data_IF_334827324193
#
_entry.id   IF_334827324193
#
_cell.length_a   1.000
_cell.length_b   1.000
_cell.length_c   1.000
_cell.angle_alpha   90.00
_cell.angle_beta   90.00
_cell.angle_gamma   90.00
#
_symmetry.space_group_name_H-M   'P 1'
#
loop_
_entity.id
_entity.type
_entity.pdbx_description
1 polymer ?
#
# COMPACT_ATOMS: atom_id res chain seq x y z
N UNK A 1 -54.94 31.60 5.34
CA UNK A 1 -53.49 32.22 5.90
C UNK A 1 -52.69 32.76 4.98
N UNK A 2 -52.55 34.13 4.51
CA UNK A 2 -51.99 34.58 3.63
C UNK A 2 -50.45 35.23 3.46
N UNK A 3 -49.57 34.57 2.68
CA UNK A 3 -48.82 33.89 2.79
C UNK A 3 -47.61 35.26 2.09
N UNK A 4 -48.57 35.95 1.39
CA UNK A 4 -48.07 37.20 0.52
C UNK A 4 -48.10 38.64 1.35
N UNK A 5 -48.45 38.68 2.63
CA UNK A 5 -48.84 39.78 3.53
C UNK A 5 -47.01 39.95 4.30
N UNK A 6 -46.90 38.81 4.56
CA UNK A 6 -45.14 38.51 5.26
C UNK A 6 -44.12 39.56 4.23
N UNK A 7 -44.44 39.39 3.18
CA UNK A 7 -43.81 40.25 2.29
C UNK A 7 -43.42 42.07 2.19
N UNK A 8 -44.64 42.61 2.73
CA UNK A 8 -44.98 43.95 3.04
C UNK A 8 -44.00 44.73 4.38
N UNK A 9 -43.04 43.87 4.92
CA UNK A 9 -42.12 45.10 5.83
C UNK A 9 -40.99 45.13 5.17
N UNK A 10 -40.52 45.93 4.26
CA UNK A 10 -39.68 46.16 3.76
C UNK A 10 -38.49 46.75 4.69
N UNK A 11 -39.28 47.38 5.70
CA UNK A 11 -38.13 48.18 6.27
C UNK A 11 -37.33 47.45 7.53
N UNK A 12 -38.21 45.72 7.63
CA UNK A 12 -37.14 44.59 8.41
C UNK A 12 -36.12 44.57 7.59
N UNK A 13 -36.51 44.12 6.30
CA UNK A 13 -35.20 43.61 5.49
C UNK A 13 -34.17 44.83 5.59
N UNK A 14 -34.72 45.99 5.08
CA UNK A 14 -33.67 47.43 4.48
C UNK A 14 -32.75 46.98 6.05
N UNK A 15 -33.16 47.16 7.82
CA UNK A 15 -32.83 47.15 8.70
C UNK A 15 -31.51 45.70 8.85
N UNK A 16 -32.53 44.25 8.29
CA UNK A 16 -31.23 43.03 8.63
C UNK A 16 -30.03 43.63 7.44
N UNK A 17 -30.58 43.97 6.20
CA UNK A 17 -29.60 44.15 4.93
C UNK A 17 -28.12 45.23 5.65
N UNK A 18 -28.56 46.05 5.99
CA UNK A 18 -27.67 47.33 7.00
C UNK A 18 -26.87 46.65 7.89
N UNK A 19 -27.24 45.99 8.90
CA UNK A 19 -26.30 45.27 10.29
C UNK A 19 -25.70 44.40 9.58
N UNK A 20 -26.38 43.39 8.29
CA UNK A 20 -25.16 42.46 7.55
C UNK A 20 -24.18 43.46 6.86
N UNK A 21 -24.41 44.63 6.12
CA UNK A 21 -23.49 45.54 5.49
C UNK A 21 -22.40 45.86 6.21
N UNK A 22 -23.02 46.32 7.69
CA UNK A 22 -21.76 47.09 8.85
C UNK A 22 -21.16 45.91 9.41
N UNK A 23 -21.64 44.82 9.80
CA UNK A 23 -20.99 43.75 10.19
C UNK A 23 -19.68 43.12 9.24
N UNK A 24 -19.85 43.34 7.68
CA UNK A 24 -18.80 42.79 6.63
C UNK A 24 -17.82 44.02 6.55
N UNK A 25 -18.37 45.03 7.05
CA UNK A 25 -17.00 46.20 6.76
C UNK A 25 -16.33 46.12 8.23
N UNK A 26 -16.85 45.85 9.03
CA UNK A 26 -15.97 45.28 10.65
C UNK A 26 -15.20 44.38 10.63
N UNK A 27 -15.60 43.44 9.77
CA UNK A 27 -14.53 42.23 9.39
C UNK A 27 -13.69 42.68 8.38
N UNK A 28 -13.96 43.21 7.27
CA UNK A 28 -13.04 43.27 6.19
C UNK A 28 -11.88 44.61 7.02
N UNK A 29 -12.06 45.62 7.85
CA UNK A 29 -11.84 46.07 8.55
C UNK A 29 -11.01 45.33 9.60
N UNK A 30 -11.52 44.61 9.90
CA UNK A 30 -10.63 43.59 11.26
C UNK A 30 -9.21 42.54 10.57
N UNK A 31 -9.75 42.26 8.75
CA UNK A 31 -8.68 41.54 8.62
C UNK A 31 -7.53 42.64 7.89
N UNK A 32 -7.89 43.62 7.62
CA UNK A 32 -6.62 44.58 7.06
C UNK A 32 -6.16 45.06 7.77
N UNK A 33 -6.59 45.20 9.00
CA UNK A 33 -5.60 45.49 10.25
C UNK A 33 -5.09 44.35 11.10
N UNK A 34 -5.46 43.22 11.33
CA UNK A 34 -5.37 42.06 11.88
C UNK A 34 -4.77 40.81 11.78
N UNK A 35 -4.69 40.87 10.63
CA UNK A 35 -3.97 39.42 10.12
C UNK A 35 -2.52 39.20 9.75
N UNK A 36 -1.80 40.37 10.44
CA UNK A 36 -0.47 40.93 9.49
C UNK A 36 1.01 40.51 10.45
N UNK A 37 0.93 40.38 12.00
CA UNK A 37 1.74 41.29 12.51
C UNK A 37 2.14 40.83 14.30
N UNK A 38 1.40 40.07 14.88
CA UNK A 38 1.36 39.52 16.12
C UNK A 38 1.29 38.11 16.43
N UNK A 39 1.25 37.27 15.61
CA UNK A 39 1.77 35.61 16.00
C UNK A 39 2.89 35.36 16.59
N UNK A 40 3.95 35.77 15.48
CA UNK A 40 4.87 35.09 15.21
C UNK A 40 6.20 35.37 16.22
N UNK A 41 5.51 36.39 17.21
CA UNK A 41 7.18 37.03 18.33
C UNK A 41 6.75 36.47 19.94
N UNK A 42 6.23 35.07 19.73
CA UNK A 42 5.74 34.91 21.29
C UNK A 42 6.06 33.52 21.45
N UNK A 43 6.23 32.92 20.66
CA UNK A 43 6.83 31.28 21.07
C UNK A 43 8.73 30.89 20.56
N UNK A 44 9.70 31.67 21.31
CA UNK A 44 10.61 31.63 21.56
C UNK A 44 11.20 31.67 23.41
N UNK A 45 10.84 29.96 23.80
CA UNK A 45 11.13 30.51 25.21
C UNK A 45 12.52 30.79 25.20
N UNK A 46 13.39 31.34 26.36
CA UNK A 46 14.67 31.47 26.79
C UNK A 46 15.23 30.41 27.17
N UNK A 47 16.10 28.96 26.27
CA UNK A 47 16.84 28.59 26.50
C UNK A 47 17.96 28.54 27.74
N UNK A 48 17.06 28.74 28.92
CA UNK A 48 18.17 28.75 30.12
C UNK A 48 19.27 27.87 30.11
N UNK A 49 20.31 28.77 29.16
CA UNK A 49 21.92 28.02 29.66
C UNK A 49 21.64 27.82 31.32
N UNK A 50 21.43 26.85 31.55
CA UNK A 50 22.56 26.90 33.02
C UNK A 50 24.08 26.38 32.84
N UNK A 51 25.00 27.49 33.08
CA UNK A 51 25.89 27.45 32.82
C UNK A 51 26.96 26.27 33.51
N UNK A 52 26.87 25.32 33.19
CA UNK A 52 28.18 24.13 33.42
C UNK A 52 29.07 24.37 33.11
N UNK A 53 30.16 25.28 34.15
CA UNK A 53 31.28 24.86 34.35
C UNK A 53 31.88 23.56 33.70
N UNK A 54 32.46 23.55 32.49
CA UNK A 54 32.79 21.98 32.20
C UNK A 54 34.42 21.84 32.89
N UNK A 55 34.00 20.22 33.53
CA UNK A 55 35.27 20.34 34.35
C UNK A 55 35.97 19.93 33.27
N UNK A 56 37.26 20.42 33.20
CA UNK A 56 38.37 20.11 32.38
C UNK A 56 38.32 18.36 32.25
N UNK A 57 38.40 18.37 30.65
CA UNK A 57 39.03 16.71 30.28
C UNK A 57 39.84 16.63 31.06
N UNK A 58 40.07 15.34 31.75
CA UNK A 58 41.58 14.70 32.01
C UNK A 58 41.90 14.19 30.26
N UNK A 59 42.89 14.71 30.57
CA UNK A 59 44.23 14.23 29.37
C UNK A 59 43.94 12.96 28.86
N UNK A 60 43.80 13.12 27.85
CA UNK A 60 43.62 11.52 27.08
C UNK A 60 44.62 10.45 26.87
N UNK A 61 44.08 9.39 28.03
CA UNK A 61 45.04 8.36 28.01
C UNK A 61 45.78 7.62 26.89
N UNK A 62 47.17 7.45 27.10
CA UNK A 62 48.25 6.96 25.80
C UNK A 62 47.26 6.20 25.11
N UNK A 63 47.76 6.24 23.85
CA UNK A 63 47.44 5.56 22.71
C UNK A 63 47.38 4.17 22.97
N UNK A 64 46.49 3.38 22.82
CA UNK A 64 46.59 2.13 23.02
C UNK A 64 47.73 1.35 21.93
N UNK A 65 48.74 0.47 22.38
CA UNK A 65 49.78 0.05 21.26
C UNK A 65 49.03 -0.15 20.34
N UNK A 66 49.64 -0.43 18.76
CA UNK A 66 49.24 -1.13 17.69
C UNK A 66 48.26 -1.92 17.76
N UNK A 67 47.56 -2.18 17.00
CA UNK A 67 47.09 -3.75 16.89
C UNK A 67 48.20 -4.75 16.26
N UNK A 68 48.72 -6.33 17.01
CA UNK A 68 49.14 -6.94 15.86
C UNK A 68 48.53 -7.01 14.49
N UNK A 69 49.06 -6.84 13.74
CA UNK A 69 48.78 -6.74 12.22
C UNK A 69 48.29 -8.41 11.83
N UNK A 70 47.14 -8.45 11.86
CA UNK A 70 46.04 -9.48 11.66
C UNK A 70 46.13 -9.44 9.55
N UNK A 71 47.54 -10.46 8.84
CA UNK A 71 46.89 -10.54 7.86
C UNK A 71 46.48 -11.26 7.60
N UNK A 72 45.01 -10.65 6.56
CA UNK A 72 44.25 -11.38 6.59
C UNK A 72 44.53 -12.78 5.53
N UNK A 73 44.50 -13.55 6.37
CA UNK A 73 44.77 -15.06 5.19
C UNK A 73 43.84 -14.72 3.52
N UNK A 74 44.84 -15.36 2.66
CA UNK A 74 44.51 -14.84 0.94
C UNK A 74 42.94 -15.74 0.56
N UNK A 75 41.92 -15.14 0.09
CA UNK A 75 40.50 -15.69 -0.22
C UNK A 75 40.61 -17.12 -0.46
N UNK A 76 39.74 -17.96 -0.41
CA UNK A 76 39.55 -19.28 -0.80
C UNK A 76 39.56 -19.09 -1.94
N UNK A 77 40.43 -19.57 -3.14
CA UNK A 77 40.48 -20.05 -4.70
C UNK A 77 39.76 -20.82 -4.90
N UNK A 78 38.29 -20.72 -5.41
CA UNK A 78 37.75 -21.68 -6.05
C UNK A 78 38.04 -21.98 -7.76
N UNK A 79 39.10 -22.66 -7.87
CA UNK A 79 39.32 -22.38 -9.27
C UNK A 79 37.58 -22.86 -10.17
N UNK A 80 37.73 -21.99 -11.10
CA UNK A 80 36.87 -22.52 -11.99
C UNK A 80 36.61 -23.62 -12.81
N UNK A 81 35.38 -23.94 -12.83
CA UNK A 81 35.20 -24.97 -13.26
C UNK A 81 35.53 -25.31 -14.56
N UNK A 82 35.91 -26.45 -15.08
CA UNK A 82 36.49 -26.16 -16.33
C UNK A 82 35.13 -26.66 -17.09
N UNK A 83 34.44 -25.78 -18.12
CA UNK A 83 33.87 -25.73 -18.76
C UNK A 83 34.16 -26.11 -19.90
N UNK A 84 33.83 -27.97 -20.14
CA UNK A 84 33.57 -28.78 -21.23
C UNK A 84 32.84 -28.29 -22.70
N UNK A 85 33.03 -27.34 -23.24
CA UNK A 85 31.87 -26.66 -24.21
C UNK A 85 31.75 -27.53 -25.19
N UNK A 86 30.60 -28.40 -24.93
CA UNK A 86 30.13 -29.32 -26.06
C UNK A 86 29.88 -28.39 -27.45
N UNK A 87 30.91 -29.02 -28.30
CA UNK A 87 30.65 -28.37 -29.92
C UNK A 87 29.46 -28.79 -30.21
N UNK A 88 28.90 -27.19 -30.57
CA UNK A 88 27.16 -26.82 -31.18
C UNK A 88 27.13 -28.19 -32.33
N UNK A 89 25.87 -28.97 -32.34
CA UNK A 89 25.08 -29.57 -32.60
C UNK A 89 25.54 -29.15 -34.12
N UNK A 90 26.45 -30.38 -35.36
CA UNK A 90 26.16 -30.17 -36.23
C UNK A 90 24.43 -30.02 -37.18
N UNK A 91 24.38 -29.02 -38.12
CA UNK A 91 23.47 -28.92 -38.91
C UNK A 91 23.19 -30.11 -39.83
N UNK A 92 22.37 -30.64 -39.59
CA UNK A 92 22.06 -32.00 -40.80
C UNK A 92 21.02 -31.04 -42.05
N UNK A 93 22.35 -31.48 -43.20
CA UNK A 93 21.78 -30.77 -44.39
C UNK A 93 19.79 -31.64 -44.43
N UNK A 94 18.93 -31.32 -44.43
CA UNK A 94 17.60 -31.34 -44.76
C UNK A 94 17.72 -31.88 -46.42
N UNK A 95 17.43 -33.20 -46.72
CA UNK A 95 17.65 -33.20 -47.77
C UNK A 95 16.12 -33.03 -48.93
N UNK A 96 16.38 -31.83 -49.72
CA UNK A 96 15.28 -31.16 -50.31
C UNK A 96 13.94 -32.29 -51.12
N UNK A 97 13.24 -32.00 -49.77
CA UNK A 97 11.57 -32.95 -51.01
C UNK A 97 10.52 -32.16 -51.21
N UNK A 98 11.13 -33.13 -52.59
CA UNK A 98 9.86 -32.01 -53.41
C UNK A 98 8.48 -32.35 -53.13
N UNK A 99 7.97 -30.68 -53.14
CA UNK A 99 6.32 -31.03 -53.08
C UNK A 99 5.50 -31.73 -54.29
N UNK A 100 5.22 -32.51 -54.34
CA UNK A 100 3.90 -32.88 -55.08
C UNK A 100 2.56 -32.53 -54.36
N UNK A 101 1.75 -32.71 -54.92
CA UNK A 101 0.53 -31.27 -54.73
C UNK A 101 -0.35 -32.78 -53.98
N UNK A 102 -0.81 -31.95 -52.88
CA UNK A 102 -1.84 -32.85 -51.81
C UNK A 102 -2.92 -33.55 -52.71
N UNK A 103 -3.53 -34.92 -52.31
CA UNK A 103 -5.11 -34.98 -52.68
C UNK A 103 -5.82 -34.94 -51.62
N UNK A 104 -7.38 -34.12 -52.52
CA UNK A 104 -8.21 -34.10 -51.47
C UNK A 104 -8.53 -34.73 -50.75
N UNK A 105 -9.58 -34.20 -49.43
CA UNK A 105 -9.87 -34.57 -48.08
C UNK A 105 -10.69 -35.72 -48.20
N UNK A 106 -10.07 -36.80 -47.62
CA UNK A 106 -11.50 -37.92 -46.58
C UNK A 106 -12.07 -37.58 -45.75
N UNK A 107 -13.02 -37.97 -45.02
CA UNK A 107 -13.12 -37.11 -43.53
C UNK A 107 -12.75 -38.19 -42.49
N UNK A 108 -13.03 -37.61 -41.32
CA UNK A 108 -12.18 -38.16 -40.16
C UNK A 108 -12.52 -39.61 -39.82
N UNK A 109 -11.53 -40.55 -39.61
CA UNK A 109 -12.15 -41.69 -39.11
C UNK A 109 -10.91 -41.53 -37.58
N UNK A 110 -11.87 -41.36 -36.77
CA UNK A 110 -11.24 -41.62 -34.97
C UNK A 110 -10.54 -42.71 -34.61
N UNK A 111 -9.44 -42.42 -34.11
CA UNK A 111 -8.68 -43.41 -33.28
C UNK A 111 -7.14 -43.49 -33.32
N UNK A 112 -6.83 -42.41 -32.47
CA UNK A 112 -5.53 -42.11 -32.10
C UNK A 112 -6.01 -42.26 -30.47
N UNK A 113 -4.43 -43.04 -29.61
CA UNK A 113 -4.74 -43.10 -28.03
C UNK A 113 -4.31 -42.06 -27.90
N UNK A 114 -4.85 -42.12 -26.28
CA UNK A 114 -4.76 -40.35 -25.54
C UNK A 114 -3.34 -40.78 -25.22
N UNK A 115 -2.42 -39.43 -25.57
CA UNK A 115 -0.95 -39.49 -24.80
C UNK A 115 -1.05 -39.23 -23.56
N UNK A 116 -0.17 -39.63 -22.93
CA UNK A 116 0.08 -40.10 -21.70
C UNK A 116 -0.25 -38.51 -20.59
N UNK A 117 -0.99 -38.06 -20.03
CA UNK A 117 -1.60 -37.11 -19.26
C UNK A 117 -0.16 -36.03 -18.78
N UNK A 118 0.56 -35.60 -18.87
CA UNK A 118 1.29 -34.82 -17.95
C UNK A 118 1.43 -34.80 -16.57
N UNK A 119 2.29 -35.27 -15.80
CA UNK A 119 1.90 -35.06 -14.57
C UNK A 119 1.11 -34.08 -14.07
N UNK A 120 0.29 -34.34 -13.21
CA UNK A 120 -0.64 -33.13 -12.39
C UNK A 120 0.75 -32.57 -11.23
N UNK A 121 1.19 -31.93 -11.89
CA UNK A 121 1.91 -30.58 -10.50
C UNK A 121 1.15 -31.07 -8.82
N UNK A 122 2.00 -30.83 -7.84
CA UNK A 122 1.77 -30.96 -6.25
C UNK A 122 0.29 -30.24 -6.69
N UNK A 123 -0.75 -30.80 -5.70
CA UNK A 123 -1.96 -30.83 -5.53
C UNK A 123 -2.02 -28.70 -4.98
N UNK A 124 -2.06 -28.00 -6.15
CA UNK A 124 -2.39 -26.59 -5.53
C UNK A 124 -3.25 -26.85 -4.85
N UNK A 125 -2.95 -26.75 -3.20
CA UNK A 125 -4.20 -26.36 -1.84
C UNK A 125 -4.87 -25.61 -2.22
N UNK A 126 -6.32 -26.24 -1.96
CA UNK A 126 -7.52 -25.08 -1.67
C UNK A 126 -7.32 -24.28 -0.11
N UNK A 127 -5.95 -23.85 -0.38
CA UNK A 127 -5.94 -22.88 1.12
C UNK A 127 -5.26 -21.52 0.57
N UNK A 128 -5.70 -20.80 0.01
CA UNK A 128 -5.96 -19.60 -0.16
C UNK A 128 -7.34 -18.92 0.55
N UNK A 129 -7.50 -18.20 2.06
CA UNK A 129 -8.46 -17.06 1.96
C UNK A 129 -9.11 -16.45 0.68
N UNK A 130 -9.85 -16.33 0.49
CA UNK A 130 -10.84 -15.52 -0.45
C UNK A 130 -10.08 -13.76 -0.41
N UNK A 131 -9.64 -12.95 -0.95
CA UNK A 131 -9.17 -11.73 -1.45
C UNK A 131 -10.00 -10.71 -0.90
N UNK A 132 -11.36 -10.97 -0.76
CA UNK A 132 -12.19 -10.49 -0.53
C UNK A 132 -13.42 -10.41 0.96
N UNK A 133 -13.82 -9.95 1.30
CA UNK A 133 -14.50 -10.02 2.74
C UNK A 133 -16.06 -10.75 2.57
N UNK A 134 -16.72 -11.73 2.91
CA UNK A 134 -17.61 -13.03 2.54
C UNK A 134 -18.95 -11.71 3.03
N UNK A 135 -19.07 -11.10 4.16
CA UNK A 135 -19.53 -10.19 4.96
C UNK A 135 -19.68 -8.76 4.33
N UNK A 136 -19.37 -8.90 3.36
CA UNK A 136 -19.62 -7.27 2.57
C UNK A 136 -19.23 -5.93 3.07
N UNK A 137 -18.04 -6.48 4.16
CA UNK A 137 -17.67 -4.92 4.56
C UNK A 137 -16.83 -3.88 3.85
N UNK A 138 -16.93 -3.08 3.80
CA UNK A 138 -16.10 -2.45 2.95
C UNK A 138 -14.95 -1.00 3.75
N UNK A 139 -13.83 -0.97 2.90
CA UNK A 139 -13.29 0.30 3.54
C UNK A 139 -14.12 1.55 3.68
N UNK A 140 -14.11 2.47 4.68
CA UNK A 140 -14.45 3.81 4.66
C UNK A 140 -13.11 4.84 4.14
N UNK A 141 -13.85 5.70 3.16
CA UNK A 141 -12.83 6.82 3.01
C UNK A 141 -12.67 7.81 4.03
N UNK A 142 -11.40 7.96 4.50
CA UNK A 142 -11.03 9.09 4.84
C UNK A 142 -11.80 10.45 4.49
N UNK A 143 -12.61 10.99 5.61
CA UNK A 143 -13.21 12.31 5.12
C UNK A 143 -12.34 13.48 4.60
N UNK A 144 -11.13 13.44 5.48
CA UNK A 144 -9.91 14.29 5.56
C UNK A 144 -9.69 13.95 3.78
N UNK A 145 -9.06 13.03 3.55
CA UNK A 145 -8.87 12.86 2.15
C UNK A 145 -10.43 12.93 0.59
N UNK A 146 -10.92 12.89 1.70
CA UNK A 146 -12.22 12.96 0.72
C UNK A 146 -12.22 14.49 0.18
N UNK A 147 -12.05 15.27 1.38
CA UNK A 147 -12.47 17.09 1.08
C UNK A 147 -11.02 17.33 0.08
N UNK A 148 -10.12 16.59 0.42
CA UNK A 148 -8.30 16.73 -0.61
C UNK A 148 -8.18 16.42 -1.80
N UNK A 149 -9.64 15.62 -2.03
CA UNK A 149 -9.39 14.57 -3.27
C UNK A 149 -8.19 13.87 -3.37
N UNK A 150 -8.05 13.44 -2.59
CA UNK A 150 -6.77 12.69 -2.61
C UNK A 150 -6.93 11.03 -2.51
N UNK A 151 -6.12 10.20 -3.55
CA UNK A 151 -6.59 8.69 -3.43
C UNK A 151 -5.17 7.91 -2.67
N UNK A 152 -5.41 6.73 -2.44
CA UNK A 152 -4.11 6.03 -1.63
C UNK A 152 -4.54 4.21 -1.55
N UNK A 153 -3.80 3.67 -1.36
CA UNK A 153 -3.63 2.25 -1.58
C UNK A 153 -2.76 1.71 0.12
N UNK A 154 -3.41 0.63 0.69
CA UNK A 154 -2.53 0.15 1.79
C UNK A 154 -2.60 -1.44 1.81
N UNK A 155 -1.11 -2.02 1.64
CA UNK A 155 -0.98 -3.57 1.95
C UNK A 155 -0.71 -3.68 3.22
N UNK A 156 -1.61 -4.74 3.50
CA UNK A 156 -1.39 -5.35 4.34
C UNK A 156 -1.01 -6.74 4.84
N UNK A 157 -0.51 -7.53 6.12
CA UNK A 157 -0.61 -9.08 5.79
C UNK A 157 -0.85 -9.44 7.05
N UNK A 158 -1.56 -10.23 7.07
CA UNK A 158 -2.84 -10.91 8.43
C UNK A 158 -2.28 -12.25 8.33
N UNK A 159 -2.67 -12.84 9.12
CA UNK A 159 -3.59 -14.04 9.58
C UNK A 159 -4.65 -14.26 9.68
N UNK A 160 -4.99 -14.95 8.90
CA UNK A 160 -6.70 -15.41 8.32
C UNK A 160 -6.93 -16.48 9.26
N UNK A 161 -7.91 -16.28 10.73
CA UNK A 161 -8.24 -17.48 11.21
C UNK A 161 -9.23 -18.58 10.99
N UNK A 162 -9.71 -19.47 11.69
CA UNK A 162 -11.17 -20.51 11.33
C UNK A 162 -12.14 -19.81 11.34
N UNK A 163 -12.57 -18.65 11.82
CA UNK A 163 -13.45 -17.66 11.59
C UNK A 163 -13.84 -17.08 10.88
N UNK A 164 -12.63 -16.75 9.99
CA UNK A 164 -12.54 -16.01 9.20
C UNK A 164 -12.02 -14.53 9.51
N UNK A 165 -11.74 -14.32 10.90
CA UNK A 165 -10.84 -13.06 11.63
C UNK A 165 -9.56 -12.88 11.04
N UNK A 166 -9.37 -11.64 10.82
CA UNK A 166 -8.07 -11.48 10.43
C UNK A 166 -7.26 -10.65 11.83
N UNK A 167 -6.33 -11.17 12.05
CA UNK A 167 -5.29 -11.05 13.38
C UNK A 167 -3.49 -10.91 12.95
N UNK A 168 -3.23 -9.98 13.77
CA UNK A 168 -1.96 -10.36 13.17
C UNK A 168 -0.93 -9.32 12.37
N UNK A 169 -2.39 -8.50 11.81
CA UNK A 169 -1.66 -7.80 11.21
C UNK A 169 -0.84 -6.80 10.72
N UNK A 170 -0.03 -6.52 9.89
CA UNK A 170 1.27 -5.51 9.68
C UNK A 170 1.08 -4.81 8.05
N UNK A 171 1.07 -3.86 8.47
CA UNK A 171 1.37 -2.84 7.41
C UNK A 171 2.41 -3.06 6.69
N UNK A 172 2.75 -3.93 5.06
CA UNK A 172 3.65 -4.12 4.69
C UNK A 172 3.54 -2.88 3.11
N UNK A 173 3.10 -1.89 3.37
CA UNK A 173 3.54 -0.68 1.69
C UNK A 173 1.88 0.06 2.29
N UNK A 174 2.22 1.50 2.20
CA UNK A 174 1.07 2.47 1.89
C UNK A 174 1.78 3.40 1.37
N UNK A 175 0.56 4.00 0.55
CA UNK A 175 0.51 5.68 -0.60
C UNK A 175 -0.73 6.49 -0.06
N UNK A 176 -0.60 7.60 -0.55
CA UNK A 176 -1.86 8.50 0.22
C UNK A 176 -1.67 9.06 1.75
N UNK A 177 -0.88 8.41 2.30
CA UNK A 177 -0.59 8.77 4.16
C UNK A 177 -1.25 7.91 5.20
N UNK A 178 -1.14 8.72 6.10
CA UNK A 178 -1.56 7.63 7.76
C UNK A 178 -3.07 7.59 7.59
N UNK A 179 -3.77 8.74 7.04
CA UNK A 179 -5.50 8.42 7.34
C UNK A 179 -5.58 7.12 6.81
N UNK A 180 -5.27 7.13 5.57
CA UNK A 180 -5.81 5.60 4.79
C UNK A 180 -5.26 4.24 5.79
N UNK A 181 -3.98 4.29 6.31
CA UNK A 181 -3.56 3.26 6.89
C UNK A 181 -4.49 2.98 8.39
N UNK A 182 -5.21 3.94 8.72
CA UNK A 182 -5.84 3.48 9.91
C UNK A 182 -7.37 3.24 9.39
N UNK A 183 -7.77 3.86 8.39
CA UNK A 183 -9.09 3.54 7.25
C UNK A 183 -9.14 1.95 7.43
N UNK A 184 -8.00 1.51 6.68
CA UNK A 184 -7.59 0.00 6.49
C UNK A 184 -7.64 -0.68 7.39
N UNK A 185 -7.04 -0.44 8.05
CA UNK A 185 -6.77 -1.41 9.75
C UNK A 185 -8.22 -1.42 10.79
N UNK A 186 -9.01 -0.32 10.72
CA UNK A 186 -10.47 -0.49 10.85
C UNK A 186 -11.71 -1.30 10.17
N UNK A 187 -11.62 -1.07 9.02
CA UNK A 187 -12.02 -2.28 7.63
C UNK A 187 -11.78 -3.13 8.03
N UNK A 188 -10.39 -3.89 8.12
CA UNK A 188 -9.99 -5.28 8.83
C UNK A 188 -10.31 -5.59 10.18
N UNK A 189 -10.70 -5.16 11.02
CA UNK A 189 -11.28 -5.39 12.09
C UNK A 189 -12.88 -5.78 12.22
N UNK A 190 -13.39 -5.01 11.15
CA UNK A 190 -14.64 -5.48 10.81
C UNK A 190 -14.86 -6.69 9.52
N UNK A 191 -14.49 -6.85 9.04
CA UNK A 191 -14.10 -7.57 7.57
C UNK A 191 -14.29 -8.98 8.60
N UNK A 192 -14.70 -9.90 7.67
CA UNK A 192 -14.85 -11.63 7.71
C UNK A 192 -14.42 -12.02 6.65
N UNK A 193 -13.04 -13.08 5.76
CA UNK A 193 -12.84 -13.83 5.18
C UNK A 193 -13.17 -14.98 4.63
N UNK A 194 -13.13 -15.92 3.66
CA UNK A 194 -13.02 -17.09 3.91
C UNK A 194 -12.22 -17.43 4.43
N UNK A 195 -12.20 -18.52 5.76
CA UNK A 195 -10.86 -19.48 5.99
C UNK A 195 -10.22 -20.24 5.48
N UNK A 196 -8.74 -20.57 5.00
CA UNK A 196 -8.45 -21.60 4.52
C UNK A 196 -8.79 -23.02 4.66
N UNK A 197 -8.84 -23.99 3.97
CA UNK A 197 -9.54 -25.38 3.99
C UNK A 197 -8.28 -26.42 4.04
N UNK A 198 -8.09 -27.08 4.76
CA UNK A 198 -7.47 -28.57 4.88
C UNK A 198 -8.17 -29.49 4.88
N UNK A 199 -7.94 -30.63 4.04
CA UNK A 199 -9.20 -31.93 4.75
C UNK A 199 -10.56 -31.32 4.57
N UNK A 200 -11.39 -30.86 4.20
CA UNK A 200 -12.59 -29.97 4.55
C UNK A 200 -12.54 -29.36 6.03
N UNK A 201 -11.26 -29.32 6.64
CA UNK A 201 -11.81 -28.47 7.87
C UNK A 201 -10.90 -27.56 7.59
N UNK A 202 -11.83 -25.88 8.14
CA UNK A 202 -11.23 -24.43 8.21
C UNK A 202 -9.47 -24.65 9.22
N UNK A 203 -8.54 -24.13 8.52
CA UNK A 203 -7.52 -23.64 9.38
C UNK A 203 -7.46 -22.23 9.04
N UNK A 204 -5.95 -22.07 10.23
CA UNK A 204 -5.28 -20.53 9.99
C UNK A 204 -4.39 -20.20 9.02
N UNK A 205 -4.56 -19.85 7.78
CA UNK A 205 -3.63 -19.21 7.22
C UNK A 205 -2.79 -17.95 7.50
N UNK A 206 -1.48 -18.31 7.84
CA UNK A 206 -0.43 -16.62 7.88
C UNK A 206 0.28 -16.09 6.89
N UNK A 207 0.19 -14.83 7.14
CA UNK A 207 0.68 -14.08 6.45
C UNK A 207 0.37 -13.48 4.81
N UNK A 208 -0.99 -13.88 5.43
CA UNK A 208 -2.62 -13.44 3.72
C UNK A 208 -1.97 -11.67 3.67
N UNK A 209 -1.82 -11.65 2.28
CA UNK A 209 -1.58 -10.22 1.86
C UNK A 209 -2.91 -9.77 1.23
N UNK A 210 -3.37 -8.72 1.57
CA UNK A 210 -4.59 -8.29 1.24
C UNK A 210 -3.83 -6.63 0.89
N UNK A 211 -4.52 -6.21 -0.21
CA UNK A 211 -3.97 -4.61 -1.06
C UNK A 211 -5.71 -4.01 -0.82
N UNK A 212 -6.29 -2.79 -0.12
CA UNK A 212 -6.72 -2.07 0.02
C UNK A 212 -6.58 -0.48 -0.70
N UNK A 213 -7.38 -0.88 -1.85
CA UNK A 213 -7.67 0.94 -2.29
C UNK A 213 -8.69 1.55 -1.98
N UNK A 214 -8.26 3.20 -1.79
CA UNK A 214 -9.19 3.93 -1.76
C UNK A 214 -9.30 5.04 -3.15
N UNK A 215 -9.97 4.88 -3.62
CA UNK A 215 -9.80 5.62 -5.28
C UNK A 215 -11.35 6.44 -5.28
N UNK A 216 -11.32 7.46 -5.58
CA UNK A 216 -12.89 8.40 -5.73
C UNK A 216 -13.28 7.53 -7.08
N UNK A 217 -14.23 7.29 -6.89
CA UNK A 217 -15.11 6.64 -7.70
C UNK A 217 -15.59 7.58 -8.53
N UNK A 218 -15.47 7.35 -10.16
CA UNK A 218 -16.54 8.11 -10.80
C UNK A 218 -17.99 7.36 -11.10
N UNK A 219 -18.56 8.32 -10.16
CA UNK A 219 -20.60 7.59 -9.75
C UNK A 219 -20.95 8.66 -10.52
#
# INVERSE_FOLDING_TARGET
MNYAEQERRPTKYIVGIAIAVLFHVVVIYALVNGLGSKIVEQFHPPIKTKIITEPKKPPPPPPPPPPPQMTTPPPPYIPPPKIQIQPPPQKHVIKQVTHEKPPAPVPPANNAPPAPAAPKGPPVPDHSAGASPINGARPVFPEEMLEENREGSVTVACDIGTDGRTSNCQVTNSTGGHAFVEAAMEFLRKARYQPAVTNGQPVVEHHHTLHINFTLGDD
#
